data_IF_482794961708
#
_entry.id   IF_482794961708
#
_cell.length_a   1.000
_cell.length_b   1.000
_cell.length_c   1.000
_cell.angle_alpha   90.00
_cell.angle_beta   90.00
_cell.angle_gamma   90.00
#
_symmetry.space_group_name_H-M   'P 1'
#
loop_
_entity.id
_entity.type
_entity.pdbx_description
1 polymer ?
#
# COMPACT_ATOMS: atom_id res chain seq x y z
N UNK A 1 -35.07 -63.82 34.47
CA UNK A 1 -35.36 -63.56 33.16
C UNK A 1 -36.44 -62.80 32.99
N UNK A 2 -36.34 -61.10 32.93
CA UNK A 2 -37.38 -60.24 32.94
C UNK A 2 -36.66 -58.88 32.46
N UNK A 3 -36.92 -58.17 31.02
CA UNK A 3 -36.69 -57.10 30.90
C UNK A 3 -35.49 -56.20 30.92
N UNK A 4 -35.01 -56.39 29.67
CA UNK A 4 -33.99 -55.31 28.87
C UNK A 4 -34.69 -55.05 27.72
N UNK A 5 -35.67 -54.05 27.47
CA UNK A 5 -36.02 -53.62 26.44
C UNK A 5 -36.87 -52.43 26.76
N UNK A 6 -35.82 -51.09 26.73
CA UNK A 6 -36.23 -50.10 27.09
C UNK A 6 -35.25 -48.76 27.52
N UNK A 7 -34.42 -48.85 26.72
CA UNK A 7 -33.38 -47.76 26.76
C UNK A 7 -32.70 -47.90 25.70
N UNK A 8 -33.00 -48.38 24.48
CA UNK A 8 -32.62 -47.84 23.40
C UNK A 8 -33.50 -46.56 22.33
N UNK A 9 -34.36 -46.28 22.78
CA UNK A 9 -35.14 -45.22 22.61
C UNK A 9 -35.01 -43.89 22.84
N UNK A 10 -34.38 -43.67 23.29
CA UNK A 10 -34.05 -42.37 24.22
C UNK A 10 -32.79 -41.63 23.97
N UNK A 11 -31.99 -41.82 22.61
CA UNK A 11 -30.68 -41.12 22.50
C UNK A 11 -30.33 -40.80 21.20
N UNK A 12 -31.32 -40.87 20.51
CA UNK A 12 -31.80 -40.59 18.82
C UNK A 12 -32.67 -39.82 18.47
N UNK A 13 -33.05 -38.80 19.76
CA UNK A 13 -34.04 -37.87 19.75
C UNK A 13 -33.06 -36.41 19.98
N UNK A 14 -31.87 -36.25 20.16
CA UNK A 14 -30.95 -35.18 20.47
C UNK A 14 -30.06 -34.53 19.95
N UNK A 15 -30.22 -35.20 18.24
CA UNK A 15 -29.49 -34.67 17.32
C UNK A 15 -30.44 -33.67 16.19
N UNK A 16 -31.03 -32.89 16.76
CA UNK A 16 -32.12 -32.21 16.22
C UNK A 16 -31.81 -31.11 16.73
N UNK A 17 -31.26 -29.89 15.80
CA UNK A 17 -31.45 -28.49 16.03
C UNK A 17 -30.04 -27.87 16.55
N UNK A 18 -29.29 -27.65 16.20
CA UNK A 18 -28.36 -26.73 15.86
C UNK A 18 -28.29 -27.09 13.77
N UNK A 19 -29.52 -26.50 13.58
CA UNK A 19 -29.63 -25.90 11.77
C UNK A 19 -28.82 -24.72 12.53
N UNK A 20 -27.77 -24.23 11.96
CA UNK A 20 -27.07 -22.93 11.67
C UNK A 20 -28.67 -22.23 10.62
N UNK A 21 -29.22 -21.54 11.69
CA UNK A 21 -29.72 -20.58 10.19
C UNK A 21 -29.04 -20.11 9.82
N UNK A 22 -28.24 -20.28 8.86
CA UNK A 22 -27.75 -18.96 7.67
C UNK A 22 -28.44 -17.73 8.18
N UNK A 23 -28.12 -16.95 8.56
CA UNK A 23 -29.23 -15.65 8.45
C UNK A 23 -29.35 -15.12 6.85
N UNK A 24 -30.10 -15.18 6.40
CA UNK A 24 -31.06 -15.40 4.56
C UNK A 24 -30.21 -13.33 4.56
N UNK A 25 -29.15 -13.54 3.66
CA UNK A 25 -28.89 -12.03 3.30
C UNK A 25 -30.38 -11.76 2.91
N UNK A 26 -31.02 -10.76 3.52
CA UNK A 26 -32.26 -9.71 3.08
C UNK A 26 -31.66 -9.27 1.50
N UNK A 27 -32.65 -10.10 0.69
CA UNK A 27 -32.75 -9.70 -0.93
C UNK A 27 -33.45 -8.33 -0.63
N UNK A 28 -32.55 -7.13 -0.83
CA UNK A 28 -33.21 -5.54 -1.37
C UNK A 28 -34.33 -6.18 -2.47
N UNK A 29 -35.82 -6.11 -2.20
CA UNK A 29 -36.54 -5.92 -3.08
C UNK A 29 -36.81 -4.79 -3.95
N UNK A 30 -35.46 -3.63 -4.23
CA UNK A 30 -35.55 -2.83 -5.20
C UNK A 30 -33.94 -2.68 -5.88
N UNK A 31 -33.82 -2.14 -6.86
CA UNK A 31 -32.86 -1.76 -8.05
C UNK A 31 -31.68 -1.83 -6.40
N UNK A 32 -31.07 -2.94 -6.89
CA UNK A 32 -29.57 -3.41 -5.81
C UNK A 32 -28.65 -2.90 -7.15
N UNK A 33 -27.67 -1.85 -6.25
CA UNK A 33 -26.56 -1.60 -6.95
C UNK A 33 -25.42 -3.07 -6.48
N UNK A 34 -25.28 -3.12 -7.68
CA UNK A 34 -23.88 -4.69 -8.30
C UNK A 34 -22.17 -4.03 -8.15
N UNK A 35 -21.61 -4.08 -6.86
CA UNK A 35 -20.54 -3.91 -6.91
C UNK A 35 -19.61 -5.09 -7.55
N UNK A 36 -18.57 -4.82 -7.95
CA UNK A 36 -18.27 -6.32 -8.52
C UNK A 36 -16.55 -6.25 -8.30
N UNK A 37 -15.84 -5.64 -8.85
CA UNK A 37 -14.01 -4.75 -8.62
C UNK A 37 -13.88 -4.25 -6.79
N UNK A 38 -13.07 -4.78 -6.16
CA UNK A 38 -12.18 -3.90 -5.06
C UNK A 38 -10.97 -3.36 -5.61
N UNK A 39 -10.59 -2.00 -5.85
CA UNK A 39 -9.39 -1.48 -6.36
C UNK A 39 -8.85 -0.67 -5.13
N UNK A 40 -8.98 -1.03 -3.76
CA UNK A 40 -8.30 -0.24 -3.02
C UNK A 40 -8.86 -0.64 -1.76
N UNK A 41 -7.90 -1.40 -0.73
CA UNK A 41 -8.26 -2.07 0.44
C UNK A 41 -6.93 -1.55 1.02
N UNK A 42 -7.60 -0.68 2.47
CA UNK A 42 -6.37 -0.33 4.02
C UNK A 42 -6.78 -0.88 4.64
N UNK A 43 -5.85 -1.29 5.69
CA UNK A 43 -5.93 -1.51 6.59
C UNK A 43 -5.04 -0.51 7.31
N UNK A 44 -5.45 0.35 8.83
CA UNK A 44 -4.87 0.69 9.69
C UNK A 44 -5.23 0.43 11.49
N UNK A 45 -4.44 -0.09 11.93
CA UNK A 45 -4.16 -0.02 13.75
C UNK A 45 -4.37 0.88 14.18
N UNK A 46 -5.52 0.85 15.07
CA UNK A 46 -6.00 2.07 16.08
C UNK A 46 -5.97 1.44 17.25
N UNK A 47 -5.96 2.36 18.55
CA UNK A 47 -5.78 2.26 19.57
C UNK A 47 -7.16 1.69 20.13
N UNK A 48 -7.25 0.80 20.08
CA UNK A 48 -9.13 -0.09 20.96
C UNK A 48 -9.90 -0.25 19.22
N UNK A 49 -9.66 0.53 18.44
CA UNK A 49 -10.55 -0.29 17.73
C UNK A 49 -9.52 -0.56 16.14
N UNK A 50 -9.79 -1.21 15.25
CA UNK A 50 -9.21 -1.09 14.29
C UNK A 50 -10.04 -0.40 12.88
N UNK A 51 -8.95 0.37 11.81
CA UNK A 51 -10.04 0.95 10.24
C UNK A 51 -9.67 -0.18 9.04
N UNK A 52 -10.52 0.15 8.58
CA UNK A 52 -10.10 -0.65 6.83
C UNK A 52 -10.94 0.16 5.85
N UNK A 53 -10.21 0.76 5.15
CA UNK A 53 -11.04 1.70 4.28
C UNK A 53 -11.15 0.58 3.23
N UNK A 54 -11.90 0.88 2.36
CA UNK A 54 -12.36 -0.22 0.87
C UNK A 54 -13.18 0.68 -0.31
N UNK A 55 -12.13 0.25 -1.11
CA UNK A 55 -12.98 1.05 -2.39
C UNK A 55 -13.18 0.07 -3.28
N UNK A 56 -14.83 0.12 -3.63
CA UNK A 56 -15.22 -1.15 -4.24
C UNK A 56 -16.32 -0.67 -5.88
N UNK A 57 -16.00 -1.05 -6.56
CA UNK A 57 -16.98 -0.63 -8.12
C UNK A 57 -17.35 -1.94 -9.09
N UNK A 58 -18.65 -1.62 -9.61
CA UNK A 58 -19.57 -1.85 -10.36
C UNK A 58 -18.82 -2.43 -11.91
N UNK A 59 -17.12 -2.24 -12.11
CA UNK A 59 -16.93 -2.79 -12.92
C UNK A 59 -15.41 -2.39 -12.93
N UNK A 60 -14.55 -2.38 -13.78
CA UNK A 60 -12.89 -2.02 -13.82
C UNK A 60 -12.81 -0.54 -14.32
N UNK A 61 -11.78 0.08 -13.15
CA UNK A 61 -11.69 1.24 -13.06
C UNK A 61 -10.40 2.05 -13.04
N UNK A 62 -10.61 3.47 -13.44
CA UNK A 62 -9.59 4.26 -13.96
C UNK A 62 -9.43 5.45 -12.94
N UNK A 63 -8.39 5.74 -12.70
CA UNK A 63 -7.94 7.31 -11.73
C UNK A 63 -7.70 8.51 -12.81
N UNK A 64 -8.40 9.44 -12.40
CA UNK A 64 -8.42 10.61 -13.22
C UNK A 64 -7.39 11.68 -12.51
N UNK A 65 -6.46 11.90 -12.86
CA UNK A 65 -5.33 12.68 -12.42
C UNK A 65 -5.61 14.22 -12.59
N UNK A 66 -6.51 14.10 -12.56
CA UNK A 66 -7.19 15.69 -13.07
C UNK A 66 -8.00 16.43 -12.08
N UNK A 67 -8.94 15.32 -11.91
CA UNK A 67 -10.11 15.37 -10.81
C UNK A 67 -9.35 14.57 -9.35
N UNK A 68 -8.28 13.71 -9.21
CA UNK A 68 -7.65 12.86 -8.51
C UNK A 68 -8.75 12.04 -7.62
N UNK A 69 -9.88 11.28 -8.74
CA UNK A 69 -10.72 10.39 -8.42
C UNK A 69 -10.59 9.15 -9.45
N UNK A 70 -11.11 8.32 -8.10
CA UNK A 70 -11.41 6.69 -9.50
C UNK A 70 -12.78 6.86 -10.06
N UNK A 71 -13.09 6.71 -11.33
CA UNK A 71 -14.08 6.18 -11.54
C UNK A 71 -14.27 4.85 -12.58
N UNK A 72 -15.40 4.42 -12.74
CA UNK A 72 -15.56 3.00 -14.00
C UNK A 72 -15.40 3.14 -15.25
N UNK A 73 -14.59 2.37 -15.65
CA UNK A 73 -13.78 3.01 -17.05
C UNK A 73 -15.36 3.19 -18.16
N UNK A 74 -16.40 2.45 -17.50
CA UNK A 74 -17.77 2.57 -18.67
C UNK A 74 -18.94 3.29 -17.39
N UNK A 75 -19.56 3.75 -17.59
CA UNK A 75 -20.59 3.74 -16.84
C UNK A 75 -21.33 3.64 -15.92
N UNK A 76 -20.62 3.36 -14.26
CA UNK A 76 -20.85 2.83 -13.04
C UNK A 76 -20.75 3.47 -11.98
N UNK A 77 -21.08 2.40 -10.85
CA UNK A 77 -20.66 2.95 -9.43
C UNK A 77 -19.46 2.90 -8.74
N UNK A 78 -19.04 3.65 -8.11
CA UNK A 78 -17.57 3.70 -7.28
C UNK A 78 -18.23 4.23 -5.36
N UNK A 79 -17.74 3.08 -4.75
CA UNK A 79 -18.26 2.94 -3.19
C UNK A 79 -16.90 3.18 -2.16
N UNK A 80 -16.95 4.27 -1.78
CA UNK A 80 -15.75 4.44 -0.60
C UNK A 80 -16.50 3.44 1.05
N UNK A 81 -15.49 3.06 1.34
CA UNK A 81 -16.52 2.89 2.71
C UNK A 81 -15.06 2.49 3.75
N UNK A 82 -15.18 3.10 4.83
CA UNK A 82 -14.47 3.12 6.07
C UNK A 82 -14.76 2.36 7.17
N UNK A 83 -14.55 1.13 7.66
CA UNK A 83 -15.21 0.73 8.87
C UNK A 83 -14.08 0.94 9.93
N UNK A 84 -15.22 0.43 11.07
CA UNK A 84 -14.18 0.40 12.59
C UNK A 84 -14.40 -1.13 12.94
N UNK A 85 -13.58 -1.68 13.23
CA UNK A 85 -14.00 -3.31 13.77
C UNK A 85 -13.08 -3.57 15.36
N UNK A 86 -13.05 -4.63 15.71
CA UNK A 86 -12.39 -4.81 16.68
C UNK A 86 -11.07 -5.55 16.27
N UNK A 87 -9.87 -5.03 17.06
CA UNK A 87 -8.58 -5.39 16.77
C UNK A 87 -7.95 -6.90 16.44
N UNK A 88 -7.82 -6.86 15.22
CA UNK A 88 -7.18 -8.25 14.96
C UNK A 88 -6.07 -8.62 15.48
N UNK A 89 -5.95 -10.03 15.47
CA UNK A 89 -5.07 -10.57 16.39
C UNK A 89 -3.94 -10.96 15.31
N UNK A 90 -4.31 -11.05 14.05
CA UNK A 90 -3.22 -11.24 13.30
C UNK A 90 -2.67 -10.43 12.19
N UNK A 91 -1.77 -9.17 12.14
CA UNK A 91 -1.35 -8.00 11.52
C UNK A 91 -0.88 -8.56 10.22
N UNK A 92 -0.08 -10.12 9.81
CA UNK A 92 -0.01 -10.17 9.08
C UNK A 92 -0.94 -10.63 7.55
N UNK A 93 -2.24 -10.95 8.42
CA UNK A 93 -3.24 -11.21 7.35
C UNK A 93 -4.65 -10.64 7.66
N UNK A 94 -4.75 -9.11 7.89
CA UNK A 94 -5.72 -8.01 8.48
C UNK A 94 -6.94 -9.02 7.94
N UNK A 95 -8.21 -8.97 8.45
CA UNK A 95 -9.43 -9.64 8.21
C UNK A 95 -10.31 -8.76 8.81
N UNK A 96 -11.61 -8.57 7.19
CA UNK A 96 -12.47 -7.29 8.21
C UNK A 96 -13.59 -8.95 8.98
N UNK A 97 -14.19 -8.43 10.33
CA UNK A 97 -14.55 -9.64 11.20
C UNK A 97 -15.91 -9.18 10.58
N UNK A 98 -16.52 -10.83 10.13
CA UNK A 98 -17.97 -10.87 9.68
C UNK A 98 -18.67 -10.09 10.67
N UNK A 99 -20.01 -9.69 10.37
CA UNK A 99 -20.77 -8.71 11.32
C UNK A 99 -21.55 -7.72 10.61
N UNK A 100 -22.52 -6.87 11.28
CA UNK A 100 -22.87 -5.52 10.79
C UNK A 100 -22.59 -4.49 11.72
N UNK A 101 -22.34 -3.11 10.57
CA UNK A 101 -21.59 -2.20 10.69
C UNK A 101 -22.77 -0.91 10.02
N UNK A 102 -22.97 -0.50 11.55
CA UNK A 102 -24.08 0.42 11.47
C UNK A 102 -23.25 1.68 11.06
N UNK A 103 -23.74 3.25 10.25
CA UNK A 103 -23.39 4.22 10.08
C UNK A 103 -23.48 4.68 11.39
N UNK A 104 -22.47 5.58 11.77
CA UNK A 104 -22.08 6.81 12.92
C UNK A 104 -20.69 7.35 12.55
N UNK A 105 -20.94 8.45 13.69
CA UNK A 105 -19.69 9.52 13.49
C UNK A 105 -18.34 9.14 14.42
N UNK A 106 -18.80 8.09 15.71
CA UNK A 106 -17.53 8.07 16.59
C UNK A 106 -17.15 6.80 16.23
N UNK A 107 -15.55 6.56 16.09
CA UNK A 107 -15.19 5.55 16.04
C UNK A 107 -15.33 4.22 16.92
N UNK A 108 -15.77 2.87 16.66
CA UNK A 108 -15.85 2.30 17.57
C UNK A 108 -16.61 0.57 16.59
N UNK A 109 -16.13 -0.21 17.32
CA UNK A 109 -16.17 -1.61 16.44
C UNK A 109 -17.53 -1.86 16.16
N UNK A 110 -17.84 -2.26 14.77
CA UNK A 110 -18.83 -2.44 14.33
C UNK A 110 -20.11 -1.01 13.14
N UNK A 111 -18.84 -0.15 13.67
CA UNK A 111 -18.94 1.25 12.40
C UNK A 111 -19.06 1.37 11.66
N UNK A 112 -19.80 2.06 10.81
CA UNK A 112 -19.15 2.38 9.39
C UNK A 112 -19.02 3.72 9.41
N UNK A 113 -18.48 3.97 9.25
CA UNK A 113 -17.75 5.75 9.16
C UNK A 113 -18.84 6.85 8.68
N UNK A 114 -19.41 7.71 9.48
CA UNK A 114 -20.02 9.00 8.13
C UNK A 114 -19.52 10.20 7.97
N UNK A 115 -18.51 10.19 7.83
CA UNK A 115 -17.30 10.98 7.90
C UNK A 115 -17.39 10.91 5.86
N UNK A 116 -17.63 12.44 5.25
CA UNK A 116 -18.23 12.02 3.73
C UNK A 116 -17.36 11.94 3.09
N UNK A 117 -15.75 12.31 3.03
CA UNK A 117 -14.75 11.66 2.45
C UNK A 117 -14.56 10.62 2.40
N UNK A 118 -14.88 9.54 3.35
CA UNK A 118 -15.33 8.21 3.32
C UNK A 118 -15.80 7.47 2.91
N UNK A 119 -17.33 8.20 2.76
CA UNK A 119 -18.35 7.79 2.97
C UNK A 119 -19.17 7.92 1.66
N UNK A 120 -18.87 7.46 0.60
CA UNK A 120 -19.09 7.98 -0.63
C UNK A 120 -20.06 6.73 -1.51
N UNK A 121 -20.77 7.06 -1.91
CA UNK A 121 -21.29 6.79 -3.15
C UNK A 121 -21.72 7.26 -4.50
N UNK A 122 -21.05 7.00 -5.60
CA UNK A 122 -21.19 8.12 -6.74
C UNK A 122 -21.26 6.96 -8.25
N UNK A 123 -21.81 7.72 -8.55
CA UNK A 123 -22.48 7.15 -10.41
C UNK A 123 -21.27 8.03 -11.22
N UNK A 124 -20.69 7.65 -12.19
CA UNK A 124 -19.75 8.11 -13.29
C UNK A 124 -20.65 7.65 -13.91
N UNK A 125 -20.74 8.57 -15.13
CA UNK A 125 -21.52 8.49 -16.67
C UNK A 125 -21.15 9.86 -17.61
N UNK A 126 -21.47 9.30 -18.83
CA UNK A 126 -21.84 10.20 -19.70
C UNK A 126 -22.21 11.69 -19.62
N UNK A 127 -23.52 11.34 -18.77
CA UNK A 127 -23.91 13.02 -17.91
C UNK A 127 -22.79 13.43 -16.65
N UNK A 128 -22.00 12.81 -16.33
CA UNK A 128 -20.90 13.75 -15.15
C UNK A 128 -21.19 13.05 -14.18
N UNK A 129 -20.97 12.85 -13.31
CA UNK A 129 -20.69 12.64 -11.60
C UNK A 129 -21.81 13.03 -10.91
N UNK A 130 -22.40 12.10 -10.20
CA UNK A 130 -23.71 12.03 -9.23
C UNK A 130 -23.18 11.12 -7.99
N UNK A 131 -23.42 11.88 -6.98
CA UNK A 131 -22.68 11.46 -5.78
C UNK A 131 -24.08 11.33 -4.52
N UNK A 132 -24.36 10.37 -4.01
CA UNK A 132 -25.16 9.95 -3.08
C UNK A 132 -24.18 9.33 -1.67
N UNK A 133 -24.38 10.80 -0.54
CA UNK A 133 -24.02 10.36 0.60
C UNK A 133 -24.95 9.54 1.54
N UNK A 134 -24.70 8.55 2.03
CA UNK A 134 -25.48 7.69 3.35
C UNK A 134 -25.87 8.58 4.60
N UNK A 135 -26.77 9.15 4.91
CA UNK A 135 -26.84 9.29 6.18
C UNK A 135 -28.04 8.36 7.79
N UNK A 136 -27.98 7.28 6.82
CA UNK A 136 -28.31 6.52 8.07
C UNK A 136 -28.03 4.83 7.11
N UNK A 137 -27.88 4.02 7.76
CA UNK A 137 -27.91 2.77 7.36
C UNK A 137 -27.06 1.56 8.14
N UNK A 138 -27.15 0.36 7.40
CA UNK A 138 -25.69 -0.62 7.63
C UNK A 138 -25.40 -1.28 6.68
N UNK A 139 -24.16 -1.96 6.77
CA UNK A 139 -23.51 -3.08 5.90
C UNK A 139 -23.57 -4.26 6.72
N UNK A 140 -23.10 -5.21 5.86
CA UNK A 140 -23.28 -6.64 6.56
C UNK A 140 -22.06 -7.50 5.81
N UNK A 141 -21.35 -7.81 6.78
CA UNK A 141 -20.16 -8.56 6.17
C UNK A 141 -20.63 -10.06 6.07
N UNK A 142 -19.68 -10.86 5.31
CA UNK A 142 -20.13 -12.44 5.86
C UNK A 142 -18.60 -12.99 4.86
N UNK A 143 -18.07 -14.08 5.91
CA UNK A 143 -16.75 -14.70 4.71
C UNK A 143 -17.29 -15.61 4.04
N UNK A 144 -16.54 -15.98 2.74
CA UNK A 144 -17.27 -17.22 2.29
C UNK A 144 -15.56 -17.46 2.18
N UNK A 145 -15.35 -19.06 1.02
CA UNK A 145 -14.40 -19.48 1.30
C UNK A 145 -13.12 -18.89 0.16
N UNK A 146 -14.32 -17.77 -0.89
CA UNK A 146 -13.03 -17.23 -1.53
C UNK A 146 -13.05 -15.31 -1.24
N UNK A 147 -13.07 -15.07 -0.05
CA UNK A 147 -13.50 -13.86 -0.19
C UNK A 147 -14.91 -13.11 0.64
N UNK A 148 -15.56 -12.52 0.59
CA UNK A 148 -16.45 -11.66 1.26
C UNK A 148 -17.94 -11.50 0.49
N UNK A 149 -19.09 -11.39 1.13
CA UNK A 149 -20.37 -10.94 0.70
C UNK A 149 -20.28 -9.49 1.45
N UNK A 150 -20.88 -8.76 0.98
CA UNK A 150 -20.93 -7.26 1.27
C UNK A 150 -22.56 -7.23 1.26
N UNK A 151 -23.94 -6.95 1.42
CA UNK A 151 -24.74 -6.43 1.73
C UNK A 151 -24.65 -5.15 2.58
N UNK A 152 -25.56 -4.35 1.85
CA UNK A 152 -25.64 -2.50 2.55
C UNK A 152 -27.17 -2.25 1.90
N UNK A 153 -27.87 -1.68 2.88
CA UNK A 153 -29.04 -0.69 2.85
C UNK A 153 -29.15 0.21 3.67
N UNK A 154 -29.10 1.41 2.89
CA UNK A 154 -28.74 3.05 3.75
C UNK A 154 -29.82 3.54 2.64
N UNK A 155 -30.44 4.81 3.61
CA UNK A 155 -31.02 5.84 3.20
C UNK A 155 -30.00 7.02 2.69
N UNK A 156 -30.14 8.13 1.63
CA UNK A 156 -28.83 8.70 1.27
C UNK A 156 -29.43 10.26 1.41
N UNK A 157 -29.16 10.99 1.27
CA UNK A 157 -29.22 12.90 1.25
C UNK A 157 -30.46 12.89 0.47
N UNK A 158 -30.54 12.50 -0.85
CA UNK A 158 -31.65 12.21 -1.49
C UNK A 158 -32.87 11.84 -0.94
N UNK A 159 -33.04 11.73 0.33
CA UNK A 159 -34.21 10.79 1.09
C UNK A 159 -34.49 9.07 0.33
N UNK A 160 -33.90 8.70 -0.68
CA UNK A 160 -34.38 7.38 -1.01
C UNK A 160 -33.44 6.11 -0.29
N UNK A 161 -33.90 5.49 -0.68
CA UNK A 161 -33.31 3.86 0.26
C UNK A 161 -32.87 3.10 -1.11
N UNK A 162 -31.34 2.87 -0.67
CA UNK A 162 -30.35 2.60 -1.62
C UNK A 162 -29.65 1.08 -1.34
N UNK A 163 -30.03 0.18 -2.27
CA UNK A 163 -28.86 -1.66 -1.85
C UNK A 163 -27.83 -1.62 -2.64
N UNK A 164 -27.03 -1.73 -1.17
CA UNK A 164 -25.84 -2.21 -2.73
C UNK A 164 -24.78 -3.52 -2.44
N UNK A 165 -24.69 -4.32 -3.43
CA UNK A 165 -24.00 -5.98 -3.05
C UNK A 165 -22.81 -5.94 -3.46
N UNK A 166 -21.76 -6.50 -2.88
CA UNK A 166 -20.46 -6.56 -3.46
C UNK A 166 -20.21 -8.48 -2.84
N UNK A 167 -19.64 -8.91 -3.55
CA UNK A 167 -19.16 -10.16 -3.95
C UNK A 167 -17.68 -10.63 -4.57
N UNK A 168 -16.65 -10.78 -3.71
CA UNK A 168 -15.32 -11.07 -4.55
C UNK A 168 -13.85 -10.92 -3.01
N UNK A 169 -13.00 -10.69 -3.77
CA UNK A 169 -11.78 -11.08 -2.28
C UNK A 169 -11.57 -9.20 -1.87
N UNK A 170 -11.12 -9.35 -0.65
CA UNK A 170 -11.24 -8.00 0.10
C UNK A 170 -9.00 -8.56 0.33
N UNK A 171 -8.50 -8.01 0.56
CA UNK A 171 -6.85 -8.35 0.45
C UNK A 171 -6.49 -7.08 1.30
N UNK A 172 -5.83 -7.46 2.21
CA UNK A 172 -5.15 -5.97 3.19
C UNK A 172 -3.71 -6.21 3.29
N UNK A 173 -3.05 -5.15 2.67
CA UNK A 173 -1.73 -5.39 3.09
C UNK A 173 -1.38 -5.86 4.79
N UNK A 174 -0.30 -6.46 5.14
CA UNK A 174 0.01 -6.81 6.46
C UNK A 174 0.38 -5.48 7.30
N UNK A 175 -0.06 -5.38 8.13
CA UNK A 175 0.61 -4.24 9.05
C UNK A 175 1.39 -4.91 10.38
N UNK A 176 2.69 -5.17 9.60
CA UNK A 176 3.89 -5.81 10.93
C UNK A 176 3.90 -4.58 11.56
N UNK A 177 3.82 -5.33 13.07
CA UNK A 177 4.42 -4.47 13.82
C UNK A 177 5.81 -4.16 13.54
N UNK A 178 6.07 -2.86 13.58
CA UNK A 178 7.38 -2.42 13.45
C UNK A 178 8.70 -2.64 14.81
N UNK A 179 9.52 -3.01 13.98
CA UNK A 179 10.99 -3.06 15.68
C UNK A 179 11.92 -2.58 15.23
N UNK A 180 13.11 -2.65 16.08
CA UNK A 180 14.63 -2.35 15.75
C UNK A 180 15.01 -3.34 14.79
N UNK A 181 16.31 -3.69 14.13
CA UNK A 181 17.04 -4.53 13.71
C UNK A 181 17.82 -5.10 14.76
N UNK A 182 17.47 -6.30 15.39
CA UNK A 182 18.66 -6.82 16.18
C UNK A 182 19.20 -8.32 15.92
N UNK A 183 19.83 -8.70 14.72
CA UNK A 183 20.22 -9.18 13.85
C UNK A 183 21.56 -8.92 12.72
N UNK A 184 22.64 -9.02 12.76
CA UNK A 184 23.35 -8.33 11.60
C UNK A 184 22.95 -9.00 9.96
N UNK A 185 22.86 -8.10 9.17
CA UNK A 185 21.82 -7.79 8.11
C UNK A 185 23.01 -8.38 6.88
N UNK A 186 23.32 -9.56 6.29
CA UNK A 186 24.34 -9.89 5.64
C UNK A 186 23.53 -10.62 4.04
N UNK A 187 23.70 -10.02 2.82
CA UNK A 187 22.32 -10.09 1.97
C UNK A 187 23.49 -9.74 0.41
N UNK A 188 22.31 -10.32 -0.56
CA UNK A 188 23.09 -10.50 -1.81
C UNK A 188 22.09 -10.00 -2.21
N UNK A 189 22.25 -8.54 -3.22
CA UNK A 189 20.74 -7.69 -3.62
C UNK A 189 20.63 -8.60 -4.93
N UNK A 190 19.56 -8.37 -5.29
CA UNK A 190 18.81 -8.59 -6.86
C UNK A 190 18.56 -7.73 -7.68
N UNK A 191 18.37 -6.91 -7.05
CA UNK A 191 18.34 -5.48 -7.70
C UNK A 191 18.38 -4.42 -6.99
N UNK A 192 18.54 -3.42 -7.82
CA UNK A 192 19.04 -1.69 -7.38
C UNK A 192 19.03 -0.45 -8.31
N UNK A 193 18.58 0.53 -7.75
CA UNK A 193 18.10 2.06 -8.37
C UNK A 193 19.23 3.02 -8.35
N UNK A 194 19.98 4.33 -8.98
CA UNK A 194 20.24 5.18 -8.26
C UNK A 194 19.24 6.20 -9.23
N UNK A 195 18.66 7.17 -8.28
CA UNK A 195 17.85 7.71 -8.63
C UNK A 195 18.36 9.31 -8.22
N UNK A 196 18.79 10.10 -9.10
CA UNK A 196 18.86 11.06 -9.11
C UNK A 196 17.83 12.44 -8.84
N UNK A 197 18.11 13.39 -8.00
CA UNK A 197 17.49 14.53 -7.42
C UNK A 197 17.69 15.58 -7.34
N UNK A 198 18.62 15.93 -8.04
CA UNK A 198 18.94 17.38 -8.25
C UNK A 198 19.98 17.88 -6.99
N UNK A 199 19.87 19.21 -7.32
CA UNK A 199 20.19 20.05 -6.37
C UNK A 199 19.95 19.25 -4.25
N UNK A 200 20.55 19.19 -3.38
CA UNK A 200 19.94 19.16 -2.12
C UNK A 200 19.43 20.45 -1.77
N UNK A 201 18.15 20.73 -0.96
CA UNK A 201 17.29 21.55 -0.65
C UNK A 201 18.14 22.03 0.33
N UNK A 202 19.00 21.61 1.62
CA UNK A 202 19.39 21.80 2.50
C UNK A 202 20.95 22.48 2.28
N UNK A 203 21.72 21.92 1.28
CA UNK A 203 23.07 22.34 0.88
C UNK A 203 23.11 22.27 -0.98
N UNK A 204 22.67 23.56 -0.88
CA UNK A 204 22.29 23.69 -2.42
C UNK A 204 23.63 23.75 -3.49
N UNK A 205 24.97 24.03 -3.02
CA UNK A 205 26.18 23.23 -3.77
C UNK A 205 26.44 21.70 -4.19
N UNK A 206 25.55 20.80 -3.20
CA UNK A 206 25.53 19.43 -3.99
C UNK A 206 24.68 18.68 -4.39
N UNK A 207 24.67 17.95 -5.39
CA UNK A 207 23.61 16.99 -5.88
C UNK A 207 23.06 15.94 -5.07
N UNK A 208 22.48 15.47 -5.36
CA UNK A 208 22.20 13.55 -4.12
C UNK A 208 21.31 12.83 -5.28
N UNK A 209 21.40 11.60 -4.91
CA UNK A 209 21.25 10.61 -5.22
C UNK A 209 20.35 9.72 -3.94
N UNK A 210 19.36 8.86 -4.36
CA UNK A 210 18.46 8.00 -3.31
C UNK A 210 19.75 6.59 -3.99
N UNK A 211 20.04 6.09 -3.68
CA UNK A 211 20.42 4.68 -3.98
C UNK A 211 19.55 4.08 -2.85
N UNK A 212 18.60 2.83 -4.19
CA UNK A 212 17.85 2.25 -3.44
C UNK A 212 18.43 0.88 -3.52
N UNK A 213 18.53 -0.53 -2.78
CA UNK A 213 18.63 -1.78 -2.98
C UNK A 213 17.63 -2.61 -2.65
N UNK A 214 17.51 -4.05 -3.27
CA UNK A 214 16.61 -4.78 -2.67
C UNK A 214 17.23 -6.25 -2.90
N UNK A 215 17.05 -7.17 -2.27
CA UNK A 215 17.34 -8.78 -2.30
C UNK A 215 16.21 -9.53 -2.51
N UNK A 216 14.68 -9.09 -3.17
CA UNK A 216 13.61 -9.59 -3.43
C UNK A 216 13.22 -9.21 -4.25
N UNK A 217 12.34 -9.81 -4.99
CA UNK A 217 11.56 -8.74 -6.30
C UNK A 217 10.25 -8.18 -5.12
N UNK A 218 9.96 -6.96 -5.82
CA UNK A 218 8.91 -6.15 -5.15
C UNK A 218 7.51 -7.55 -5.27
N UNK A 219 6.76 -7.69 -4.25
CA UNK A 219 5.41 -8.41 -4.50
C UNK A 219 4.19 -7.58 -5.67
N UNK A 220 3.86 -8.30 -6.30
CA UNK A 220 2.75 -7.50 -7.68
C UNK A 220 2.07 -7.35 -6.90
N UNK A 221 1.00 -7.88 -6.25
CA UNK A 221 -0.03 -7.41 -5.74
C UNK A 221 0.33 -6.38 -4.47
N UNK A 222 1.65 -5.92 -3.74
CA UNK A 222 1.48 -5.27 -2.47
C UNK A 222 2.43 -4.59 -2.80
N UNK A 223 3.56 -4.17 -4.40
CA UNK A 223 4.41 -3.50 -4.35
C UNK A 223 5.71 -3.47 -3.21
N UNK A 224 5.67 -4.18 -1.93
CA UNK A 224 6.02 -4.33 -1.02
C UNK A 224 7.61 -5.16 -1.05
N UNK A 225 8.56 -4.55 -0.87
CA UNK A 225 9.93 -5.64 -0.96
C UNK A 225 9.69 -6.52 0.36
N UNK A 226 9.91 -8.46 0.22
CA UNK A 226 9.52 -8.95 1.22
C UNK A 226 10.94 -10.01 1.42
N UNK A 227 11.38 -8.71 2.19
CA UNK A 227 13.15 -9.09 2.17
C UNK A 227 13.90 -8.10 2.49
N UNK A 228 14.99 -7.60 2.40
CA UNK A 228 15.95 -6.46 2.69
C UNK A 228 15.68 -5.36 1.64
N UNK A 229 15.46 -4.51 2.04
CA UNK A 229 15.47 -3.41 1.19
C UNK A 229 16.46 -2.21 1.66
N UNK A 230 17.65 -1.39 1.14
CA UNK A 230 18.07 -0.45 1.80
C UNK A 230 17.63 0.52 1.00
N UNK A 231 17.67 1.96 1.66
CA UNK A 231 17.70 3.19 0.92
C UNK A 231 18.88 4.13 1.59
N UNK A 232 19.25 4.81 0.62
CA UNK A 232 20.54 5.51 1.04
C UNK A 232 20.70 6.73 0.23
N UNK A 233 20.97 7.89 0.89
CA UNK A 233 21.29 9.37 0.60
C UNK A 233 22.51 9.31 0.45
N UNK A 234 23.07 9.84 -1.05
CA UNK A 234 24.33 10.12 -1.35
C UNK A 234 24.84 11.36 -1.86
N UNK A 235 25.59 11.95 -1.18
CA UNK A 235 26.10 13.56 -2.01
C UNK A 235 26.79 13.46 -3.04
N UNK A 236 26.54 13.72 -4.40
CA UNK A 236 27.97 13.97 -5.70
C UNK A 236 27.77 15.34 -5.95
N UNK A 237 28.28 15.59 -6.78
CA UNK A 237 28.50 17.29 -7.15
C UNK A 237 26.68 17.06 -8.31
N UNK A 238 26.71 18.69 -8.26
CA UNK A 238 25.72 18.84 -8.96
C UNK A 238 25.88 18.20 -10.50
N UNK A 239 24.84 18.25 -11.04
CA UNK A 239 25.20 17.24 -12.49
C UNK A 239 24.28 18.10 -13.40
N UNK A 240 25.28 18.85 -14.50
CA UNK A 240 24.64 19.84 -15.90
C UNK A 240 24.33 19.18 -16.81
N UNK A 241 24.52 18.07 -16.87
CA UNK A 241 23.64 16.94 -17.75
C UNK A 241 23.00 16.16 -17.56
N UNK A 242 22.40 15.16 -18.21
CA UNK A 242 21.45 14.20 -17.91
C UNK A 242 22.23 13.00 -17.15
N UNK A 243 21.91 12.71 -15.65
CA UNK A 243 22.52 11.97 -15.00
C UNK A 243 22.60 10.34 -15.76
N UNK A 244 23.16 9.66 -15.87
CA UNK A 244 23.16 8.33 -16.90
C UNK A 244 24.14 7.05 -16.29
N UNK A 245 24.93 7.53 -15.08
CA UNK A 245 25.59 6.53 -14.11
C UNK A 245 25.74 7.60 -12.65
N UNK A 246 26.08 6.30 -11.70
CA UNK A 246 26.89 6.59 -10.80
C UNK A 246 28.23 6.75 -10.36
N UNK A 247 28.86 8.18 -9.98
CA UNK A 247 30.47 8.48 -9.93
C UNK A 247 30.93 6.81 -9.03
N UNK A 248 32.04 6.24 -9.61
CA UNK A 248 32.80 5.41 -9.29
C UNK A 248 33.45 5.75 -7.95
N UNK A 249 33.28 5.48 -6.69
CA UNK A 249 34.18 5.96 -5.18
C UNK A 249 33.18 5.23 -4.23
N UNK A 250 33.61 5.40 -2.85
CA UNK A 250 33.36 5.19 -1.60
C UNK A 250 32.82 6.13 -0.98
N UNK A 251 31.29 6.10 -0.76
CA UNK A 251 30.76 7.10 0.03
C UNK A 251 30.96 6.76 1.83
N UNK A 252 31.00 7.62 2.49
CA UNK A 252 31.02 7.45 3.97
C UNK A 252 29.76 8.33 4.51
N UNK A 253 29.57 7.10 5.23
CA UNK A 253 27.79 7.78 6.66
C UNK A 253 28.60 8.68 7.49
N UNK A 254 28.28 9.90 7.09
CA UNK A 254 29.15 10.83 7.71
C UNK A 254 27.23 11.83 8.07
N UNK A 255 28.01 12.63 8.92
CA UNK A 255 26.80 13.60 9.65
C UNK A 255 27.17 15.14 8.41
N UNK A 256 28.54 15.19 8.01
CA UNK A 256 28.86 16.19 7.25
C UNK A 256 28.40 15.74 5.62
N UNK A 257 27.76 17.21 4.97
CA UNK A 257 27.38 17.02 3.95
C UNK A 257 28.49 17.24 2.89
N UNK A 258 29.02 16.56 2.55
CA UNK A 258 30.44 16.85 1.87
C UNK A 258 30.47 15.84 0.56
N UNK A 259 31.01 16.50 -0.71
CA UNK A 259 31.14 15.17 -1.69
C UNK A 259 31.98 13.79 -1.03
N UNK A 260 30.87 12.32 -2.00
CA UNK A 260 31.04 11.13 -1.67
C UNK A 260 31.38 10.88 0.32
N UNK A 261 29.93 11.39 0.78
CA UNK A 261 29.75 11.13 2.12
C UNK A 261 28.05 11.11 1.88
N UNK A 262 27.54 10.00 2.36
CA UNK A 262 25.90 9.66 2.77
C UNK A 262 25.53 10.17 3.84
N UNK A 263 24.14 10.56 4.03
CA UNK A 263 23.24 10.64 4.76
C UNK A 263 22.96 10.15 5.81
N UNK A 264 23.68 9.97 7.24
CA UNK A 264 22.85 9.04 7.94
C UNK A 264 21.44 9.01 8.05
N UNK A 265 21.07 8.12 8.97
CA UNK A 265 19.75 7.43 9.22
C UNK A 265 19.48 8.03 10.10
N UNK A 266 18.12 9.32 10.60
CA UNK A 266 17.25 9.83 11.67
C UNK A 266 15.99 9.30 11.55
N UNK A 267 15.38 9.64 12.92
CA UNK A 267 14.27 9.09 13.11
C UNK A 267 13.76 10.81 12.83
N UNK A 268 12.69 10.78 11.75
CA UNK A 268 11.76 11.91 11.77
C UNK A 268 10.48 12.18 12.27
N UNK A 269 9.78 11.34 12.91
CA UNK A 269 8.81 11.00 13.73
C UNK A 269 7.64 10.18 12.58
N UNK A 270 8.04 9.73 11.33
CA UNK A 270 7.42 9.75 10.15
C UNK A 270 7.62 8.25 10.24
N UNK A 271 6.71 6.79 9.29
CA UNK A 271 6.58 6.07 9.62
C UNK A 271 7.77 5.08 9.37
N UNK A 272 8.41 5.50 8.19
CA UNK A 272 10.24 5.62 7.71
C UNK A 272 11.12 6.21 7.97
N UNK A 273 12.58 6.03 8.37
CA UNK A 273 13.41 6.90 8.76
C UNK A 273 13.94 7.73 7.84
N UNK A 274 14.15 9.03 7.88
CA UNK A 274 14.98 10.09 6.80
C UNK A 274 16.31 9.33 6.79
N UNK A 275 17.10 9.65 5.57
CA UNK A 275 18.47 10.10 5.25
C UNK A 275 18.38 8.34 4.52
N UNK A 276 19.73 7.81 5.33
CA UNK A 276 19.93 6.17 5.30
C UNK A 276 19.69 4.94 6.09
N UNK A 277 18.90 4.18 5.58
CA UNK A 277 18.11 3.42 6.31
C UNK A 277 18.17 1.93 5.79
N UNK A 278 17.83 0.77 6.34
CA UNK A 278 17.68 -0.30 5.90
C UNK A 278 16.54 -0.87 6.67
N UNK A 279 15.35 -1.59 5.69
CA UNK A 279 13.89 -2.58 6.40
C UNK A 279 14.19 -3.76 6.04
N UNK A 280 13.95 -4.54 6.90
CA UNK A 280 13.32 -6.01 6.51
C UNK A 280 12.22 -6.32 6.86
N UNK A 281 11.03 -7.32 6.17
CA UNK A 281 10.27 -7.97 6.07
C UNK A 281 10.29 -8.90 5.72
N UNK A 282 9.46 -9.62 6.57
CA UNK A 282 9.15 -10.95 6.65
C UNK A 282 8.89 -11.34 5.23
N UNK A 283 8.55 -12.46 5.19
CA UNK A 283 8.26 -13.03 3.74
C UNK A 283 6.75 -13.50 3.84
N UNK A 284 6.37 -13.16 4.81
CA UNK A 284 4.47 -12.71 4.76
C UNK A 284 4.05 -11.83 5.15
N UNK A 285 4.99 -10.72 4.78
CA UNK A 285 4.83 -9.14 5.21
C UNK A 285 4.64 -8.69 6.82
N UNK A 286 4.25 -10.13 7.54
CA UNK A 286 3.52 -10.00 8.59
C UNK A 286 4.39 -9.13 10.24
N UNK A 287 5.94 -8.88 9.54
CA UNK A 287 6.63 -8.01 10.68
C UNK A 287 7.59 -7.28 9.81
N UNK A 288 7.79 -6.42 10.24
CA UNK A 288 9.00 -5.21 9.88
C UNK A 288 9.66 -4.32 10.27
N UNK A 289 10.95 -4.77 9.97
CA UNK A 289 12.21 -4.41 11.47
C UNK A 289 13.12 -2.95 10.51
N UNK A 290 13.70 -1.97 11.27
CA UNK A 290 14.26 -0.79 11.13
C UNK A 290 15.05 -1.08 11.35
N UNK A 291 16.51 -0.18 10.49
CA UNK A 291 17.62 -0.17 11.52
C UNK A 291 18.28 1.25 10.72
N UNK A 292 18.12 2.36 11.10
CA UNK A 292 19.13 3.72 10.83
C UNK A 292 20.44 3.50 9.90
N UNK A 293 21.02 3.67 9.18
CA UNK A 293 22.49 3.48 8.99
C UNK A 293 23.39 4.81 9.44
N UNK A 294 24.07 4.62 10.74
CA UNK A 294 24.96 5.46 10.46
C UNK A 294 26.36 5.48 10.64
N UNK A 295 27.20 4.51 10.59
CA UNK A 295 28.64 4.49 10.19
C UNK A 295 28.58 3.57 8.77
N UNK A 296 29.33 3.77 8.11
CA UNK A 296 30.11 2.51 7.13
C UNK A 296 30.31 2.61 5.76
N UNK A 297 30.54 2.37 5.27
CA UNK A 297 30.79 2.59 3.74
C UNK A 297 29.50 2.03 2.56
N UNK A 298 29.66 2.69 1.64
CA UNK A 298 29.14 2.51 0.20
C UNK A 298 29.94 2.26 -0.83
N UNK A 299 30.39 1.59 -1.56
CA UNK A 299 31.42 1.30 -2.49
C UNK A 299 30.58 1.24 -3.83
N UNK A 300 30.76 2.37 -4.85
CA UNK A 300 29.96 1.52 -6.32
C UNK A 300 31.50 1.67 -6.95
N UNK A 301 31.14 0.69 -7.76
CA UNK A 301 32.35 0.27 -8.59
C UNK A 301 32.43 1.14 -9.89
N UNK A 302 33.41 0.82 -11.06
CA UNK A 302 33.36 1.25 -12.61
C UNK A 302 32.15 0.60 -13.44
N UNK A 303 31.82 -0.41 -13.24
CA UNK A 303 30.96 -1.53 -13.31
C UNK A 303 29.22 -1.30 -12.94
N UNK A 304 29.11 -0.23 -11.61
CA UNK A 304 28.06 -0.38 -11.47
C UNK A 304 27.80 -1.08 -10.40
N UNK A 305 28.80 -1.86 -9.65
CA UNK A 305 28.33 -2.34 -9.07
C UNK A 305 28.31 -2.03 -7.49
N UNK A 306 27.86 -2.22 -6.68
CA UNK A 306 27.60 -1.62 -5.39
C UNK A 306 27.94 -3.07 -4.17
N UNK A 307 28.99 -1.98 -2.92
CA UNK A 307 29.37 -3.40 -2.12
C UNK A 307 29.18 -2.36 -0.88
N UNK A 308 27.58 -2.46 0.16
CA UNK A 308 27.90 -1.98 1.78
C UNK A 308 28.46 -2.24 2.84
N UNK A 309 29.26 -2.13 3.67
CA UNK A 309 29.46 -2.34 4.50
C UNK A 309 29.27 -1.25 5.70
N UNK A 310 28.09 -1.54 6.46
CA UNK A 310 27.74 -0.25 7.33
C UNK A 310 27.02 -0.90 8.31
N UNK A 311 27.11 0.04 9.56
CA UNK A 311 26.54 -0.08 11.01
C UNK A 311 24.78 0.57 11.24
N UNK A 312 24.09 -0.13 12.26
CA UNK A 312 23.22 0.87 12.74
C UNK A 312 23.14 1.92 13.70
N UNK A 313 22.34 2.80 14.01
CA UNK A 313 22.63 3.19 15.48
C UNK A 313 22.70 2.23 16.30
N UNK A 314 21.99 1.14 16.82
CA UNK A 314 22.35 0.40 17.42
C UNK A 314 23.60 -0.46 17.16
N UNK A 315 24.53 -0.55 16.64
CA UNK A 315 25.67 -1.21 16.02
C UNK A 315 25.47 -2.74 15.09
N UNK A 316 24.16 -3.01 15.15
CA UNK A 316 24.82 -3.98 13.99
C UNK A 316 24.42 -3.59 12.62
N UNK A 317 25.72 -4.73 12.12
CA UNK A 317 26.43 -5.23 11.21
C UNK A 317 25.65 -5.06 9.50
N UNK A 318 25.77 -4.32 9.06
CA UNK A 318 24.60 -4.37 7.29
C UNK A 318 25.72 -4.32 6.44
N UNK A 319 25.53 -5.89 5.77
CA UNK A 319 26.75 -5.66 4.44
C UNK A 319 26.22 -6.39 3.50
N UNK A 320 26.46 -6.31 2.25
CA UNK A 320 25.63 -6.19 1.08
C UNK A 320 26.11 -6.01 0.32
N UNK A 321 26.05 -7.28 -1.27
CA UNK A 321 26.68 -6.59 -2.59
C UNK A 321 25.69 -7.01 -3.48
N UNK A 322 25.51 -5.47 -4.52
CA UNK A 322 25.03 -5.93 -5.70
C UNK A 322 26.15 -6.15 -7.37
N UNK A 323 26.00 -7.40 -7.29
CA UNK A 323 26.80 -7.95 -8.66
C UNK A 323 26.37 -7.91 -10.02
N UNK A 324 25.54 -6.71 -10.48
CA UNK A 324 25.10 -6.23 -11.41
C UNK A 324 24.65 -4.89 -11.42
N UNK A 325 24.78 -4.20 -12.76
CA UNK A 325 24.44 -2.74 -12.98
C UNK A 325 23.78 -2.05 -12.23
N UNK A 326 23.56 -0.81 -11.25
CA UNK A 326 22.25 0.23 -11.08
C UNK A 326 21.53 0.18 -12.43
N UNK A 327 19.84 0.58 -12.45
CA UNK A 327 18.92 1.28 -12.73
C UNK A 327 19.85 2.46 -12.82
N UNK A 328 19.16 3.88 -13.58
CA UNK A 328 19.75 5.20 -13.25
C UNK A 328 18.63 6.12 -13.71
N UNK A 329 17.75 6.51 -13.05
CA UNK A 329 16.72 7.38 -12.65
C UNK A 329 17.35 9.14 -13.11
N UNK A 330 16.99 10.02 -13.60
CA UNK A 330 17.68 11.06 -13.22
C UNK A 330 16.01 11.83 -13.43
N UNK A 331 15.55 12.38 -12.07
CA UNK A 331 14.47 13.17 -11.80
C UNK A 331 15.24 14.94 -11.19
N UNK A 332 16.37 14.93 -11.47
CA UNK A 332 17.29 16.23 -10.79
C UNK A 332 16.71 17.15 -12.09
N UNK A 333 16.25 17.14 -13.00
CA UNK A 333 16.39 18.52 -13.54
C UNK A 333 17.56 18.68 -14.73
N UNK A 334 18.68 18.17 -14.89
CA UNK A 334 19.74 18.93 -16.16
C UNK A 334 18.88 18.84 -17.15
N UNK A 335 19.62 20.13 -17.25
CA UNK A 335 18.77 20.90 -18.62
C UNK A 335 18.20 19.49 -19.66
N UNK A 336 16.82 19.76 -19.44
CA UNK A 336 16.35 18.72 -20.46
C UNK A 336 16.33 19.40 -21.88
N UNK A 337 17.34 18.20 -22.58
CA UNK A 337 17.05 19.11 -24.06
C UNK A 337 15.93 18.87 -24.82
N UNK A 338 15.45 20.14 -24.64
CA UNK A 338 13.90 20.36 -25.21
C UNK A 338 13.88 19.76 -26.57
N UNK A 339 15.09 19.74 -27.35
CA UNK A 339 15.06 19.70 -28.61
C UNK A 339 14.19 18.09 -28.90
N UNK A 340 14.38 17.48 -27.67
CA UNK A 340 13.34 16.07 -27.75
C UNK A 340 12.60 15.98 -27.22
N UNK A 341 11.76 16.82 -27.09
CA UNK A 341 10.24 17.14 -26.34
C UNK A 341 9.86 17.66 -27.94
N UNK A 342 9.04 16.98 -28.45
CA UNK A 342 8.65 17.19 -29.88
C UNK A 342 7.60 18.65 -29.56
N UNK A 343 7.63 19.83 -30.21
CA UNK A 343 6.72 20.98 -30.19
C UNK A 343 5.59 20.41 -30.23
N UNK A 344 4.67 19.68 -30.02
CA UNK A 344 3.75 18.94 -30.12
C UNK A 344 2.45 20.49 -30.36
N UNK A 345 2.32 20.83 -31.34
CA UNK A 345 1.73 21.52 -32.18
C UNK A 345 -0.18 21.44 -32.24
N UNK A 346 -0.23 19.88 -31.88
CA UNK A 346 -1.39 19.12 -32.24
C UNK A 346 -1.53 18.13 -30.96
N UNK A 347 -2.45 18.07 -30.94
CA UNK A 347 -3.14 16.72 -29.07
C UNK A 347 -2.22 15.35 -30.40
N UNK A 348 -1.54 14.81 -29.52
CA UNK A 348 -1.32 13.25 -30.28
C UNK A 348 -1.63 12.78 -28.73
N UNK A 349 -2.09 11.50 -29.09
CA UNK A 349 -2.44 10.17 -28.07
C UNK A 349 -1.69 9.40 -28.25
N UNK A 350 -0.79 9.37 -27.36
CA UNK A 350 0.55 8.60 -26.90
C UNK A 350 -0.20 6.69 -27.03
N UNK A 351 -0.01 5.72 -27.49
CA UNK A 351 -0.57 4.69 -27.47
C UNK A 351 0.49 4.25 -25.98
N UNK A 352 0.34 4.19 -25.01
CA UNK A 352 0.85 3.27 -23.48
C UNK A 352 0.68 2.06 -24.28
N UNK A 353 -0.08 1.10 -24.86
CA UNK A 353 -0.18 0.00 -24.48
C UNK A 353 1.18 -1.21 -24.80
N UNK A 354 2.31 -0.68 -24.60
CA UNK A 354 3.24 -1.47 -24.59
C UNK A 354 4.43 -1.14 -23.50
N UNK A 355 3.57 -0.02 -22.69
CA UNK A 355 4.67 0.29 -21.42
C UNK A 355 4.00 -0.88 -20.03
N UNK A 356 4.82 -2.10 -20.05
CA UNK A 356 4.18 -2.71 -18.75
C UNK A 356 5.15 -2.26 -16.98
N UNK A 357 6.26 -1.80 -17.95
CA UNK A 357 7.25 -1.54 -16.37
C UNK A 357 7.06 0.03 -15.91
N UNK A 358 6.71 0.78 -16.61
CA UNK A 358 6.69 2.42 -16.03
C UNK A 358 5.91 2.60 -14.83
N UNK A 359 4.84 1.65 -14.68
CA UNK A 359 3.53 1.93 -13.55
C UNK A 359 4.05 1.43 -12.05
N UNK A 360 4.98 0.53 -12.11
CA UNK A 360 4.99 0.61 -10.84
C UNK A 360 6.55 0.85 -9.79
N UNK A 361 7.14 2.20 -10.56
CA UNK A 361 8.25 2.99 -10.09
C UNK A 361 7.23 3.94 -9.51
N UNK A 362 6.35 4.64 -10.13
CA UNK A 362 5.78 6.00 -9.44
C UNK A 362 4.84 5.63 -8.43
N UNK A 363 4.35 4.39 -8.41
CA UNK A 363 3.68 4.35 -7.08
C UNK A 363 4.36 4.36 -5.53
N UNK A 364 5.61 3.63 -5.81
CA UNK A 364 6.07 4.02 -4.79
C UNK A 364 6.88 5.01 -4.25
N UNK A 365 6.83 5.91 -5.24
CA UNK A 365 7.59 7.45 -5.00
C UNK A 365 6.13 8.79 -4.86
N UNK A 366 5.28 7.77 -4.78
CA UNK A 366 3.96 8.57 -4.87
C UNK A 366 3.20 8.45 -3.78
N UNK A 367 3.65 7.58 -2.84
CA UNK A 367 3.24 7.58 -1.36
C UNK A 367 4.01 8.39 -0.51
N UNK A 368 5.39 8.67 -0.65
CA UNK A 368 6.20 9.57 -0.44
C UNK A 368 6.54 10.58 -0.49
N UNK A 369 5.45 10.97 -1.53
CA UNK A 369 5.72 12.73 -2.18
C UNK A 369 3.96 13.18 -1.77
N UNK A 370 2.71 12.71 -0.81
CA UNK A 370 1.73 13.22 -0.73
C UNK A 370 1.26 12.91 0.52
N UNK A 371 2.72 12.88 1.32
CA UNK A 371 2.51 13.20 2.73
C UNK A 371 3.98 14.60 3.30
N UNK A 372 4.20 15.28 2.76
CA UNK A 372 4.58 16.30 2.62
C UNK A 372 3.66 17.84 2.07
#
# INVERSE_FOLDING_TARGET
>A
MKNIKLFVTFVASLFFLFSCEKEKVETCGFDTIRLTESFLTEYAKGDGVDNYMIALASGPTVFDPTNQQWHTENDGWVMLISLFAEPVANLGAPEIPEGKYTLGSAPGAGVWSSEEDVNQLYYTGKDGVSTLVPVSGELTFAKTADGYIMTGKFLAADQKEYCVTYTGTLKFQPQGETSVIDQPVNTKFIGGQAIYKGPDPSFGDLGWVQLELYDAEPDPEMGTILGNFLKIKMFIPIQTEKFTSMPSGTWKLNASADENTAEPGYDSGEDLPTGSYVVQTSSDGSTMKLGMLNQGTITVTEDQHVVIDAYTTEGISVKGNLNKPLEILDLGGGEVDDSQYSTLTTDKVIDLSGAETAYFLDYIIMRTAHEM
#
